data_IF_559679017007
#
_entry.id   IF_559679017007
#
_cell.length_a   1.000
_cell.length_b   1.000
_cell.length_c   1.000
_cell.angle_alpha   90.00
_cell.angle_beta   90.00
_cell.angle_gamma   90.00
#
_symmetry.space_group_name_H-M   'P 1'
#
loop_
_entity.id
_entity.type
_entity.pdbx_description
1 polymer ?
#
# COMPACT_ATOMS: atom_id res chain seq x y z
N UNK A 1 -0.91 52.61 21.84
CA UNK A 1 -0.50 51.39 22.22
C UNK A 1 -1.48 50.57 22.47
N UNK A 2 -2.58 50.92 23.07
CA UNK A 2 -3.81 50.15 23.48
C UNK A 2 -4.33 48.97 22.95
N UNK A 3 -4.04 49.74 21.17
CA UNK A 3 -4.69 48.53 20.28
C UNK A 3 -4.06 47.32 20.29
N UNK A 4 -2.74 46.97 20.05
CA UNK A 4 -1.87 45.84 20.03
C UNK A 4 -1.47 45.19 20.89
N UNK A 5 -2.05 45.11 22.29
CA UNK A 5 -1.69 45.13 23.79
C UNK A 5 -3.30 44.03 23.64
N UNK A 6 -4.20 44.19 22.92
CA UNK A 6 -5.91 43.52 22.56
C UNK A 6 -5.75 42.35 21.91
N UNK A 7 -5.16 42.44 20.90
CA UNK A 7 -4.62 41.43 20.10
C UNK A 7 -4.61 39.90 20.54
N UNK A 8 -2.78 40.52 21.02
CA UNK A 8 -1.87 39.56 21.99
C UNK A 8 -2.82 38.57 23.05
N UNK A 9 -3.13 39.50 23.92
CA UNK A 9 -4.31 39.47 24.64
C UNK A 9 -5.16 37.68 24.70
N UNK A 10 -6.26 38.64 23.35
CA UNK A 10 -7.02 37.43 22.57
C UNK A 10 -6.43 36.04 21.94
N UNK A 11 -5.08 35.85 21.55
CA UNK A 11 -4.26 35.18 21.18
C UNK A 11 -3.62 34.14 22.41
N UNK A 12 -3.15 34.96 23.08
CA UNK A 12 -2.85 34.05 24.52
C UNK A 12 -3.94 33.56 25.01
N UNK A 13 -5.38 33.86 25.28
CA UNK A 13 -6.18 33.31 25.87
C UNK A 13 -6.65 32.22 24.81
N UNK A 14 -6.69 32.88 23.59
CA UNK A 14 -7.13 31.43 22.76
C UNK A 14 -6.35 30.04 22.54
N UNK A 15 -4.23 30.70 22.89
CA UNK A 15 -3.99 28.92 23.27
C UNK A 15 -4.04 28.25 24.47
N UNK A 16 -4.84 29.32 25.34
CA UNK A 16 -4.50 28.59 26.75
C UNK A 16 -6.32 27.59 26.60
N UNK A 17 -7.12 28.46 25.94
CA UNK A 17 -8.70 27.53 25.63
C UNK A 17 -8.44 26.67 24.99
N UNK A 18 -7.17 26.67 23.75
CA UNK A 18 -7.21 25.07 22.52
C UNK A 18 -5.95 24.21 24.03
N UNK A 19 -5.39 24.33 24.97
CA UNK A 19 -4.55 23.57 25.49
C UNK A 19 -3.50 23.83 25.17
N UNK A 20 -2.99 24.58 24.60
CA UNK A 20 -1.57 24.65 24.07
C UNK A 20 -0.27 25.44 24.85
N UNK A 21 -0.81 26.21 25.80
CA UNK A 21 -0.13 27.05 26.97
C UNK A 21 -0.99 26.85 28.60
N UNK A 22 -0.24 26.51 29.09
CA UNK A 22 -0.45 26.29 30.95
C UNK A 22 -1.12 27.85 31.09
N UNK A 23 -1.76 27.48 32.28
CA UNK A 23 -2.31 28.99 33.19
C UNK A 23 -0.96 29.69 33.76
N UNK A 24 -0.32 29.02 33.99
CA UNK A 24 1.75 29.69 34.50
C UNK A 24 2.15 30.48 33.12
N UNK A 25 2.07 30.06 32.29
CA UNK A 25 2.47 30.51 30.68
C UNK A 25 1.66 31.84 30.94
N UNK A 26 0.64 31.72 30.93
CA UNK A 26 -0.46 32.76 30.56
C UNK A 26 -0.11 33.90 31.67
N UNK A 27 -0.10 33.63 32.93
CA UNK A 27 0.38 34.25 33.67
C UNK A 27 1.38 35.50 33.42
N UNK A 28 2.51 34.90 33.21
CA UNK A 28 3.59 35.44 32.97
C UNK A 28 3.78 36.19 31.36
N UNK A 29 2.89 35.60 30.25
CA UNK A 29 2.91 36.38 29.33
C UNK A 29 1.96 37.63 29.65
N UNK A 30 0.80 37.47 30.24
CA UNK A 30 0.13 38.81 30.45
C UNK A 30 0.26 39.60 31.61
N UNK A 31 1.56 39.15 32.58
CA UNK A 31 2.27 40.22 33.19
C UNK A 31 3.30 41.11 32.30
N UNK A 32 3.82 40.36 31.62
CA UNK A 32 4.52 41.26 30.61
C UNK A 32 4.11 41.93 29.89
N UNK A 33 2.62 41.75 29.27
CA UNK A 33 1.47 42.86 28.87
C UNK A 33 1.21 44.25 30.17
N UNK A 34 1.25 44.00 30.80
CA UNK A 34 1.42 44.95 32.20
C UNK A 34 -0.12 45.03 32.53
N UNK A 35 -1.15 43.39 32.65
CA UNK A 35 -2.07 43.45 33.21
C UNK A 35 -1.62 43.25 34.67
N UNK A 36 -2.71 43.42 35.47
CA UNK A 36 -2.55 43.21 36.75
C UNK A 36 -3.25 41.30 37.52
N UNK A 37 -2.76 41.12 38.33
CA UNK A 37 -2.75 39.38 38.56
C UNK A 37 -3.92 39.50 38.82
N UNK A 38 -4.93 40.18 39.47
CA UNK A 38 -6.47 39.95 39.54
C UNK A 38 -7.14 39.95 38.31
N UNK A 39 -6.65 40.66 37.54
CA UNK A 39 -7.52 40.38 36.40
C UNK A 39 -6.68 39.13 35.00
N UNK A 40 -5.27 39.16 35.63
CA UNK A 40 -5.10 37.82 34.85
C UNK A 40 -6.13 36.27 35.50
N UNK A 41 -6.35 36.42 36.93
CA UNK A 41 -6.93 35.09 37.31
C UNK A 41 -8.85 35.37 36.72
N UNK A 42 -8.98 36.53 36.70
CA UNK A 42 -10.29 36.98 36.05
C UNK A 42 -10.46 36.00 34.65
N UNK A 43 -9.20 36.39 33.75
CA UNK A 43 -9.39 36.04 32.29
C UNK A 43 -9.01 34.23 32.15
N UNK A 44 -8.81 33.30 33.44
CA UNK A 44 -7.83 32.41 33.20
C UNK A 44 -9.36 31.85 33.98
N UNK A 45 -10.19 32.17 34.72
CA UNK A 45 -11.00 31.76 34.90
C UNK A 45 -12.64 32.01 34.11
N UNK A 46 -12.53 32.93 33.14
CA UNK A 46 -13.15 33.27 32.31
C UNK A 46 -12.97 31.92 31.15
N UNK A 47 -12.03 31.95 30.77
CA UNK A 47 -11.37 30.71 29.79
C UNK A 47 -11.38 29.32 30.26
N UNK A 48 -10.82 28.79 31.31
CA UNK A 48 -11.40 27.84 32.26
C UNK A 48 -12.53 27.47 31.88
N UNK A 49 -13.67 28.50 32.14
CA UNK A 49 -15.15 27.97 32.38
C UNK A 49 -15.49 27.40 30.72
N UNK A 50 -15.20 28.56 29.35
CA UNK A 50 -15.27 27.98 28.15
C UNK A 50 -14.47 26.92 27.78
N UNK A 51 -13.31 26.34 28.59
CA UNK A 51 -12.99 24.98 28.29
C UNK A 51 -13.80 23.74 28.75
N UNK A 52 -14.32 24.01 29.64
CA UNK A 52 -15.22 23.10 30.31
C UNK A 52 -16.49 23.10 29.76
N UNK A 53 -17.06 23.68 29.12
CA UNK A 53 -18.07 23.96 27.98
C UNK A 53 -17.59 23.18 26.86
N UNK A 54 -16.18 23.78 26.41
CA UNK A 54 -16.30 23.12 24.90
C UNK A 54 -15.47 21.12 24.98
N UNK A 55 -15.22 21.00 26.00
CA UNK A 55 -15.38 19.49 26.24
C UNK A 55 -16.66 18.72 26.28
N UNK A 56 -17.13 19.74 27.24
CA UNK A 56 -18.82 18.96 27.02
C UNK A 56 -19.16 18.84 26.11
N UNK A 57 -19.03 20.06 25.23
CA UNK A 57 -19.77 19.77 23.90
C UNK A 57 -19.59 18.53 23.06
N UNK A 58 -18.03 18.74 23.21
CA UNK A 58 -17.06 17.41 22.69
C UNK A 58 -17.59 16.14 22.50
N UNK A 59 -18.20 15.97 24.04
CA UNK A 59 -18.17 14.85 24.47
C UNK A 59 -19.64 14.62 24.29
N UNK A 60 -20.43 15.42 24.29
CA UNK A 60 -22.09 15.32 23.42
C UNK A 60 -22.14 15.21 21.70
N UNK A 61 -21.00 15.80 21.35
CA UNK A 61 -21.04 15.46 19.90
C UNK A 61 -21.03 14.41 19.60
N UNK A 62 -19.65 13.44 20.21
CA UNK A 62 -19.26 12.27 19.98
C UNK A 62 -20.54 10.84 20.18
N UNK A 63 -21.11 11.28 21.78
CA UNK A 63 -22.56 10.74 22.19
C UNK A 63 -23.61 10.58 21.23
N UNK A 64 -24.38 12.14 20.37
CA UNK A 64 -25.16 12.07 19.64
C UNK A 64 -25.38 11.04 18.22
N UNK A 65 -24.01 10.97 17.79
CA UNK A 65 -24.09 10.01 17.08
C UNK A 65 -23.83 8.59 17.30
N UNK A 66 -23.47 8.17 17.65
CA UNK A 66 -23.62 6.84 18.42
C UNK A 66 -25.34 6.34 19.15
N UNK A 67 -26.03 7.46 19.57
CA UNK A 67 -27.54 7.41 20.15
C UNK A 67 -28.30 7.92 18.58
N UNK A 68 -28.12 8.33 17.75
CA UNK A 68 -28.85 8.82 16.98
C UNK A 68 -28.86 7.38 15.76
N UNK A 69 -27.64 6.93 15.49
CA UNK A 69 -27.63 5.68 15.00
C UNK A 69 -27.64 4.64 15.60
N UNK A 70 -28.68 4.65 16.72
CA UNK A 70 -28.85 3.18 17.38
C UNK A 70 -27.88 2.84 17.90
N UNK A 71 -26.99 2.44 18.12
CA UNK A 71 -25.49 2.02 18.15
C UNK A 71 -25.62 2.03 19.90
N UNK A 72 -26.27 2.71 20.87
CA UNK A 72 -26.30 3.38 22.17
C UNK A 72 -27.65 3.08 22.52
N UNK A 73 -28.46 2.87 23.72
CA UNK A 73 -29.16 2.88 24.34
C UNK A 73 -29.36 4.43 24.90
N UNK A 74 -30.48 5.00 25.69
CA UNK A 74 -31.18 6.38 25.76
C UNK A 74 -30.47 6.14 27.52
N UNK A 75 -30.64 5.24 27.43
CA UNK A 75 -30.20 5.01 29.38
C UNK A 75 -28.76 5.32 29.69
N UNK A 76 -27.71 4.55 28.75
CA UNK A 76 -26.10 4.38 28.98
C UNK A 76 -25.87 6.11 28.39
N UNK A 77 -26.73 6.89 27.10
CA UNK A 77 -25.96 8.13 26.85
C UNK A 77 -26.29 8.96 27.75
N UNK A 78 -27.41 8.90 28.53
CA UNK A 78 -28.07 10.28 30.00
C UNK A 78 -26.63 9.63 30.58
N UNK A 79 -26.79 8.48 31.20
CA UNK A 79 -25.65 8.30 31.96
C UNK A 79 -24.18 8.92 32.06
N UNK A 80 -23.79 8.66 30.58
CA UNK A 80 -22.43 9.01 29.98
C UNK A 80 -22.01 11.05 29.99
N UNK A 81 -23.28 11.36 29.78
CA UNK A 81 -23.20 12.85 29.73
C UNK A 81 -23.42 13.57 31.48
N UNK A 82 -24.44 12.52 32.29
CA UNK A 82 -24.51 12.82 33.46
C UNK A 82 -22.86 12.82 34.11
N UNK A 83 -22.28 12.03 33.56
CA UNK A 83 -20.33 11.52 34.08
C UNK A 83 -19.73 13.18 33.45
N UNK A 84 -20.45 13.46 32.32
CA UNK A 84 -19.71 14.70 31.73
C UNK A 84 -19.97 15.44 32.34
N UNK A 85 -21.16 15.99 33.22
CA UNK A 85 -21.79 16.86 33.97
C UNK A 85 -22.72 17.63 33.51
N UNK A 86 -23.54 16.95 31.80
CA UNK A 86 -24.50 17.34 32.08
C UNK A 86 -25.53 16.93 32.85
N UNK A 87 -26.76 17.90 33.66
CA UNK A 87 -27.99 17.67 34.17
C UNK A 87 -28.58 18.34 34.24
N UNK A 88 -29.92 18.42 34.53
CA UNK A 88 -31.25 18.90 34.83
C UNK A 88 -31.81 19.45 33.62
N UNK A 89 -32.28 20.47 33.20
CA UNK A 89 -32.85 20.93 32.12
C UNK A 89 -31.93 21.04 31.25
N UNK A 90 -30.85 21.73 31.14
CA UNK A 90 -29.80 21.10 29.66
C UNK A 90 -29.81 19.89 29.51
N UNK A 91 -29.57 18.90 30.11
CA UNK A 91 -30.08 17.03 29.87
C UNK A 91 -30.95 17.15 28.60
N UNK A 92 -31.52 17.88 29.54
CA UNK A 92 -33.37 17.42 29.12
C UNK A 92 -33.65 17.43 27.66
N UNK A 93 -32.92 19.17 27.25
CA UNK A 93 -33.26 19.52 26.52
C UNK A 93 -32.79 18.91 25.19
N UNK A 94 -31.27 18.53 25.54
CA UNK A 94 -30.30 18.07 24.81
C UNK A 94 -30.35 16.49 24.53
N UNK A 95 -31.28 16.18 25.41
CA UNK A 95 -32.09 14.92 24.96
C UNK A 95 -33.32 14.46 23.84
N UNK A 96 -34.53 15.37 24.47
CA UNK A 96 -34.90 16.00 23.40
C UNK A 96 -35.10 16.35 22.00
N UNK A 97 -34.18 16.99 21.71
CA UNK A 97 -33.63 17.12 20.51
C UNK A 97 -32.63 16.33 19.90
N UNK A 98 -32.25 15.19 20.36
CA UNK A 98 -32.06 13.80 19.94
C UNK A 98 -32.81 12.65 19.56
N UNK A 99 -33.41 12.94 20.80
CA UNK A 99 -34.35 11.89 20.86
C UNK A 99 -36.01 12.12 19.29
N UNK A 100 -35.05 13.64 18.96
CA UNK A 100 -36.65 13.88 17.73
C UNK A 100 -35.72 13.42 16.47
N UNK A 101 -34.66 13.77 16.93
CA UNK A 101 -33.41 13.28 15.10
C UNK A 101 -32.96 11.88 14.97
N UNK A 102 -33.45 11.70 16.34
CA UNK A 102 -33.23 9.73 16.13
C UNK A 102 -34.46 9.54 15.42
N UNK A 103 -36.01 9.46 15.98
CA UNK A 103 -37.47 9.33 15.32
C UNK A 103 -37.01 9.66 14.16
N UNK A 104 -36.47 10.99 13.65
CA UNK A 104 -36.56 11.53 12.04
C UNK A 104 -35.48 10.47 11.42
N UNK A 105 -34.61 9.96 11.79
CA UNK A 105 -33.52 8.93 11.30
C UNK A 105 -33.99 7.42 11.29
N UNK A 106 -34.54 7.34 12.65
CA UNK A 106 -35.19 5.28 12.36
C UNK A 106 -36.56 5.25 11.63
N UNK A 107 -37.47 6.47 11.45
CA UNK A 107 -38.62 6.77 10.27
C UNK A 107 -38.18 6.22 9.22
N UNK A 108 -36.45 5.42 9.09
CA UNK A 108 -35.83 4.38 8.02
C UNK A 108 -36.59 3.36 8.53
N UNK A 109 -37.57 2.60 8.09
CA UNK A 109 -37.97 1.03 9.38
C UNK A 109 -37.54 0.22 8.62
N UNK A 110 -36.18 0.15 7.94
CA UNK A 110 -35.54 -1.04 7.32
C UNK A 110 -34.49 -1.56 8.24
N UNK A 111 -34.46 -0.77 9.46
CA UNK A 111 -33.06 -1.02 10.18
C UNK A 111 -33.63 -2.34 11.23
N UNK A 112 -34.51 -2.89 11.53
CA UNK A 112 -34.44 -3.84 12.27
C UNK A 112 -34.79 -5.09 11.74
N UNK A 113 -33.11 -5.90 11.70
CA UNK A 113 -33.17 -7.30 12.24
C UNK A 113 -33.55 -8.18 11.41
N UNK A 114 -33.13 -7.93 9.70
CA UNK A 114 -32.37 -9.03 9.01
C UNK A 114 -31.52 -8.00 8.22
N UNK A 115 -29.86 -7.90 8.30
CA UNK A 115 -28.94 -7.57 7.58
C UNK A 115 -29.30 -7.40 6.26
N UNK A 116 -29.76 -6.50 5.96
CA UNK A 116 -29.77 -7.46 4.01
C UNK A 116 -28.70 -6.90 3.57
N UNK A 117 -28.31 -7.95 2.67
CA UNK A 117 -26.94 -7.74 1.87
C UNK A 117 -27.02 -6.17 1.24
N UNK A 118 -25.69 -5.72 1.32
CA UNK A 118 -25.63 -4.39 1.15
C UNK A 118 -25.56 -4.80 -0.90
N UNK A 119 -25.50 -3.55 -1.79
CA UNK A 119 -25.12 -4.21 -3.46
C UNK A 119 -23.56 -4.48 -3.47
N UNK A 120 -22.74 -4.09 -2.86
CA UNK A 120 -21.71 -4.91 -3.41
C UNK A 120 -21.43 -6.02 -2.59
N UNK A 121 -22.26 -6.25 -1.69
CA UNK A 121 -22.11 -8.05 -1.10
C UNK A 121 -23.13 -8.55 -1.91
N UNK A 122 -23.90 -8.43 -3.03
CA UNK A 122 -24.86 -8.98 -3.64
C UNK A 122 -24.19 -9.59 -4.79
N UNK A 123 -23.29 -8.19 -5.67
CA UNK A 123 -22.52 -8.62 -6.39
C UNK A 123 -21.44 -9.49 -6.38
N UNK A 124 -20.68 -9.32 -5.45
CA UNK A 124 -19.95 -10.25 -4.18
C UNK A 124 -20.51 -11.62 -5.01
N UNK A 125 -21.05 -12.10 -4.18
CA UNK A 125 -22.07 -13.54 -4.02
C UNK A 125 -22.16 -13.60 -5.17
N UNK A 126 -22.87 -12.93 -6.19
CA UNK A 126 -23.28 -13.55 -7.45
C UNK A 126 -21.51 -13.81 -8.81
N UNK A 127 -20.47 -13.36 -8.06
CA UNK A 127 -19.58 -13.37 -9.11
C UNK A 127 -18.80 -15.03 -8.48
N UNK A 128 -18.58 -14.95 -7.49
CA UNK A 128 -18.70 -16.00 -6.53
C UNK A 128 -19.33 -17.22 -6.76
N UNK A 129 -20.28 -17.04 -7.18
CA UNK A 129 -21.34 -18.04 -7.82
C UNK A 129 -22.24 -18.28 -6.31
N UNK A 130 -22.31 -17.73 -5.32
CA UNK A 130 -23.28 -18.34 -4.30
C UNK A 130 -24.32 -17.90 -4.80
N UNK A 131 -24.98 -16.59 -5.20
CA UNK A 131 -26.35 -16.25 -6.03
C UNK A 131 -26.47 -16.50 -7.26
N UNK A 132 -27.63 -16.94 -8.11
CA UNK A 132 -27.99 -16.88 -9.51
C UNK A 132 -28.20 -14.98 -9.74
N UNK A 133 -28.16 -14.70 -10.98
CA UNK A 133 -28.52 -13.47 -11.88
C UNK A 133 -29.99 -13.03 -11.19
N UNK A 134 -31.49 -14.31 -11.52
CA UNK A 134 -32.62 -13.66 -10.82
C UNK A 134 -32.46 -13.20 -10.21
N UNK A 135 -31.61 -13.90 -8.50
CA UNK A 135 -31.53 -13.79 -7.22
C UNK A 135 -30.76 -12.34 -7.27
N UNK A 136 -30.12 -12.14 -7.66
CA UNK A 136 -29.00 -10.68 -8.17
C UNK A 136 -30.07 -9.64 -8.44
N UNK A 137 -30.79 -9.73 -9.74
CA UNK A 137 -31.53 -8.94 -9.87
C UNK A 137 -32.96 -8.38 -9.06
N UNK A 138 -33.16 -9.22 -8.60
CA UNK A 138 -34.18 -9.20 -7.39
C UNK A 138 -33.79 -8.55 -5.98
N UNK A 139 -32.51 -9.20 -5.56
CA UNK A 139 -31.71 -8.38 -4.44
C UNK A 139 -31.73 -6.94 -4.84
N UNK A 140 -31.09 -6.59 -6.26
CA UNK A 140 -30.64 -5.49 -6.42
C UNK A 140 -32.22 -4.20 -6.07
N UNK A 141 -32.92 -4.88 -6.78
CA UNK A 141 -34.74 -4.14 -7.08
C UNK A 141 -35.17 -4.05 -5.33
N UNK A 142 -34.79 -4.89 -4.14
CA UNK A 142 -35.30 -5.05 -3.40
C UNK A 142 -34.50 -3.81 -2.16
N UNK A 143 -33.18 -3.22 -2.60
CA UNK A 143 -32.33 -2.33 -2.46
C UNK A 143 -32.83 -1.06 -2.80
N UNK A 144 -34.34 -1.05 -3.59
CA UNK A 144 -35.12 0.53 -3.81
C UNK A 144 -34.35 1.26 -5.03
N UNK A 145 -33.40 0.01 -6.05
CA UNK A 145 -32.78 0.68 -7.12
C UNK A 145 -34.14 0.67 -8.48
N UNK A 146 -33.75 1.30 -9.02
CA UNK A 146 -35.19 1.06 -10.55
C UNK A 146 -34.58 0.13 -11.48
N UNK A 147 -36.25 -0.27 -12.28
CA UNK A 147 -35.89 -1.19 -13.29
C UNK A 147 -34.68 -1.07 -14.42
N UNK A 148 -34.19 -0.07 -14.31
CA UNK A 148 -33.49 0.11 -15.83
C UNK A 148 -31.68 0.41 -14.80
N UNK A 149 -31.45 0.88 -13.48
CA UNK A 149 -30.48 0.82 -12.68
C UNK A 149 -30.57 -0.76 -12.53
N UNK A 150 -31.17 -1.07 -11.59
CA UNK A 150 -30.74 -2.83 -11.57
C UNK A 150 -30.66 -3.19 -12.86
N UNK A 151 -31.28 -3.20 -14.31
CA UNK A 151 -30.84 -3.69 -15.16
C UNK A 151 -29.49 -3.36 -15.55
N UNK A 152 -28.73 -2.28 -15.29
CA UNK A 152 -27.51 -1.66 -15.86
C UNK A 152 -26.29 -2.16 -14.77
N UNK A 153 -26.52 -2.83 -13.52
CA UNK A 153 -25.63 -2.97 -12.35
C UNK A 153 -25.70 -4.80 -12.26
N UNK A 154 -26.83 -5.47 -13.17
CA UNK A 154 -26.84 -6.94 -13.43
C UNK A 154 -25.65 -7.36 -14.56
N UNK A 155 -25.87 -6.20 -15.50
CA UNK A 155 -25.25 -6.48 -16.81
C UNK A 155 -23.59 -5.85 -16.79
N UNK A 156 -23.37 -5.10 -15.80
CA UNK A 156 -22.00 -4.82 -15.27
C UNK A 156 -21.27 -6.09 -14.12
N UNK A 157 -22.33 -6.57 -13.77
CA UNK A 157 -21.61 -7.58 -12.63
C UNK A 157 -21.39 -8.65 -13.69
N UNK A 158 -22.38 -9.03 -14.62
CA UNK A 158 -22.04 -10.16 -15.43
C UNK A 158 -20.69 -10.27 -16.47
N UNK A 159 -20.78 -9.18 -16.78
CA UNK A 159 -19.49 -8.58 -17.46
C UNK A 159 -18.36 -9.02 -17.22
N UNK A 160 -18.10 -8.16 -15.87
CA UNK A 160 -17.48 -8.77 -15.09
C UNK A 160 -16.57 -9.72 -14.62
N UNK A 161 -17.91 -10.67 -14.27
CA UNK A 161 -17.17 -12.23 -14.49
C UNK A 161 -17.01 -12.88 -15.19
N UNK A 162 -17.85 -12.70 -16.44
CA UNK A 162 -17.28 -13.38 -17.65
C UNK A 162 -15.47 -12.71 -18.07
N UNK A 163 -15.39 -11.31 -17.70
CA UNK A 163 -14.27 -10.57 -18.07
C UNK A 163 -13.09 -11.69 -17.09
N UNK A 164 -13.61 -11.96 -15.99
CA UNK A 164 -12.26 -12.93 -15.19
C UNK A 164 -12.65 -14.26 -15.78
N UNK A 165 -13.74 -14.93 -15.79
CA UNK A 165 -13.32 -16.27 -16.24
C UNK A 165 -12.46 -16.59 -17.36
N UNK A 166 -13.00 -15.85 -18.42
CA UNK A 166 -11.77 -15.76 -19.56
C UNK A 166 -10.27 -14.94 -19.35
N UNK A 167 -9.87 -13.97 -18.58
CA UNK A 167 -8.61 -14.11 -18.13
C UNK A 167 -8.19 -15.18 -18.07
N UNK A 168 -8.24 -15.78 -16.83
CA UNK A 168 -8.01 -17.49 -16.04
C UNK A 168 -7.60 -18.29 -17.43
N UNK A 169 -8.67 -18.31 -18.62
CA UNK A 169 -8.41 -19.17 -19.68
C UNK A 169 -7.78 -18.69 -20.26
N UNK A 170 -6.87 -17.15 -20.37
CA UNK A 170 -6.51 -17.00 -21.11
C UNK A 170 -5.04 -16.85 -20.25
N UNK A 171 -4.78 -17.03 -19.45
CA UNK A 171 -3.63 -17.28 -18.39
C UNK A 171 -2.97 -18.64 -18.46
N UNK A 172 -4.05 -20.06 -18.15
CA UNK A 172 -3.96 -21.26 -18.84
C UNK A 172 -3.06 -21.57 -20.04
N UNK A 173 -3.74 -20.87 -21.47
CA UNK A 173 -3.10 -20.75 -22.58
C UNK A 173 -1.71 -19.94 -22.83
N UNK A 174 -1.47 -18.89 -21.62
CA UNK A 174 -0.23 -18.53 -21.73
C UNK A 174 0.64 -19.45 -21.32
N UNK A 175 0.86 -19.84 -19.83
CA UNK A 175 0.93 -20.84 -19.43
C UNK A 175 1.60 -21.93 -19.78
N UNK A 176 1.11 -22.18 -21.08
CA UNK A 176 1.08 -23.53 -21.85
C UNK A 176 1.60 -23.23 -23.34
N UNK A 177 1.75 -21.62 -23.61
CA UNK A 177 2.56 -21.47 -24.79
C UNK A 177 3.94 -20.92 -24.21
N UNK A 178 4.11 -20.94 -22.79
CA UNK A 178 5.56 -20.18 -22.45
C UNK A 178 6.37 -21.52 -22.14
N UNK A 179 5.19 -22.84 -21.61
CA UNK A 179 6.04 -24.10 -21.70
C UNK A 179 6.30 -24.74 -22.92
N UNK A 180 6.23 -24.06 -24.08
CA UNK A 180 6.18 -24.42 -25.20
C UNK A 180 5.25 -25.80 -25.70
N UNK A 181 4.03 -26.07 -25.04
CA UNK A 181 3.60 -27.24 -25.18
C UNK A 181 2.11 -26.58 -26.54
N UNK A 182 2.53 -25.39 -26.67
CA UNK A 182 1.90 -24.54 -28.06
C UNK A 182 2.24 -23.73 -28.90
N UNK A 183 2.26 -23.62 -30.33
CA UNK A 183 3.00 -22.95 -31.22
C UNK A 183 2.25 -21.76 -30.97
N UNK A 184 2.79 -20.86 -32.05
CA UNK A 184 1.84 -19.86 -32.06
C UNK A 184 0.18 -19.45 -32.78
N UNK A 185 0.42 -21.19 -34.01
CA UNK A 185 -1.01 -21.05 -34.61
C UNK A 185 -1.62 -21.39 -33.94
N UNK A 186 -1.76 -22.28 -33.01
CA UNK A 186 -2.61 -23.30 -31.98
C UNK A 186 -2.66 -22.68 -30.88
N UNK A 187 -2.17 -21.77 -30.61
CA UNK A 187 -2.11 -20.56 -29.32
C UNK A 187 -3.42 -19.51 -29.91
N UNK A 188 -3.26 -19.23 -31.56
CA UNK A 188 -4.48 -18.39 -32.26
C UNK A 188 -5.26 -19.09 -32.10
N UNK A 189 -5.43 -20.45 -32.51
CA UNK A 189 -7.24 -21.02 -32.21
C UNK A 189 -7.27 -21.18 -30.83
N UNK A 190 -6.71 -21.20 -29.56
CA UNK A 190 -6.94 -21.83 -28.41
C UNK A 190 -7.50 -19.93 -27.78
N UNK A 191 -6.74 -18.84 -28.20
CA UNK A 191 -7.56 -17.55 -27.93
C UNK A 191 -8.73 -17.50 -28.67
N UNK A 192 -9.03 -17.82 -29.75
CA UNK A 192 -10.10 -17.93 -30.50
C UNK A 192 -11.50 -18.36 -29.93
N UNK A 193 -10.77 -19.95 -29.65
CA UNK A 193 -12.29 -20.38 -28.91
C UNK A 193 -12.56 -19.27 -27.11
N UNK A 194 -11.72 -19.11 -26.70
CA UNK A 194 -12.04 -18.19 -25.81
C UNK A 194 -13.20 -16.84 -26.12
N UNK A 195 -13.39 -16.42 -27.17
CA UNK A 195 -13.53 -15.47 -27.80
C UNK A 195 -12.67 -13.80 -27.49
N UNK A 196 -11.34 -14.49 -27.57
CA UNK A 196 -10.35 -12.89 -27.50
C UNK A 196 -10.63 -12.08 -28.59
N UNK A 197 -10.69 -11.15 -28.59
CA UNK A 197 -10.92 -10.29 -29.94
C UNK A 197 -9.57 -9.73 -30.78
N UNK A 198 -9.67 -10.30 -32.18
CA UNK A 198 -8.71 -9.92 -32.71
C UNK A 198 -7.00 -9.20 -32.79
N UNK A 199 -7.40 -7.95 -32.24
CA UNK A 199 -6.30 -7.10 -32.02
C UNK A 199 -5.72 -7.89 -30.34
N UNK A 200 -6.54 -8.10 -29.34
CA UNK A 200 -6.05 -8.18 -28.11
C UNK A 200 -5.28 -10.01 -28.05
N UNK A 201 -5.62 -10.41 -29.11
CA UNK A 201 -5.17 -11.52 -29.64
C UNK A 201 -3.41 -11.28 -30.17
N UNK A 202 -3.85 -10.87 -31.48
CA UNK A 202 -2.25 -10.23 -31.79
C UNK A 202 -1.13 -9.46 -30.43
N UNK A 203 -1.75 -8.75 -29.55
CA UNK A 203 -1.10 -8.02 -28.57
C UNK A 203 -0.59 -9.27 -27.52
N UNK A 204 -1.85 -10.20 -27.54
CA UNK A 204 -1.21 -10.65 -26.19
C UNK A 204 -0.05 -11.85 -26.90
N UNK A 205 -0.15 -12.47 -28.03
CA UNK A 205 1.03 -13.34 -29.15
C UNK A 205 2.18 -12.78 -28.88
N UNK A 206 2.24 -11.39 -29.41
CA UNK A 206 3.40 -10.20 -29.44
C UNK A 206 4.41 -10.29 -28.00
N UNK A 207 3.36 -9.70 -27.10
CA UNK A 207 3.60 -10.15 -25.22
C UNK A 207 4.63 -11.53 -25.48
N UNK A 208 4.07 -12.22 -24.96
CA UNK A 208 4.25 -13.47 -25.12
C UNK A 208 5.66 -14.05 -25.83
N UNK A 209 5.36 -14.01 -26.83
CA UNK A 209 6.95 -13.81 -27.60
C UNK A 209 8.04 -13.26 -27.33
N UNK A 210 7.80 -12.19 -26.56
CA UNK A 210 8.94 -11.63 -25.91
C UNK A 210 9.21 -11.46 -24.76
N UNK A 211 8.28 -12.54 -24.16
CA UNK A 211 8.67 -13.29 -22.82
C UNK A 211 9.15 -14.38 -23.10
N UNK A 212 8.82 -15.06 -24.11
CA UNK A 212 9.17 -16.26 -24.77
C UNK A 212 11.50 -16.14 -24.69
N UNK A 213 10.68 -15.20 -25.42
CA UNK A 213 12.36 -14.60 -25.94
C UNK A 213 13.59 -14.43 -24.60
N UNK A 214 13.15 -13.47 -23.39
CA UNK A 214 13.58 -13.28 -21.93
C UNK A 214 14.06 -15.25 -21.68
N UNK A 215 12.70 -15.66 -21.79
CA UNK A 215 13.20 -17.27 -21.03
C UNK A 215 14.75 -17.66 -22.47
N UNK A 216 15.99 -17.65 -21.81
CA UNK A 216 16.93 -18.38 -22.16
C UNK A 216 16.94 -19.46 -20.98
N UNK A 217 17.03 -20.74 -22.04
CA UNK A 217 16.83 -21.94 -21.12
C UNK A 217 17.95 -22.29 -20.42
N UNK A 218 17.85 -22.42 -19.05
CA UNK A 218 18.80 -21.50 -19.05
C UNK A 218 19.41 -23.54 -17.79
N UNK A 219 20.30 -23.89 -18.93
CA UNK A 219 20.93 -24.61 -18.36
C UNK A 219 22.29 -24.02 -17.33
N UNK A 220 22.14 -24.29 -16.23
CA UNK A 220 23.00 -24.10 -15.12
C UNK A 220 24.49 -23.94 -15.98
N UNK A 221 25.62 -23.13 -15.56
CA UNK A 221 27.21 -23.60 -15.79
C UNK A 221 27.50 -24.67 -15.60
N UNK A 222 26.85 -24.98 -14.53
CA UNK A 222 27.52 -26.70 -14.22
C UNK A 222 27.02 -27.94 -14.84
N UNK A 223 25.69 -27.81 -15.28
CA UNK A 223 25.07 -28.61 -16.45
C UNK A 223 25.74 -28.47 -17.78
N UNK A 224 25.59 -27.45 -18.29
CA UNK A 224 26.46 -26.96 -19.38
C UNK A 224 27.81 -27.73 -19.14
N UNK A 225 28.56 -27.65 -17.98
CA UNK A 225 29.36 -27.92 -18.36
C UNK A 225 29.89 -29.72 -18.38
N UNK A 226 29.10 -29.96 -17.59
CA UNK A 226 28.81 -31.69 -17.09
C UNK A 226 28.20 -32.00 -18.85
N UNK A 227 27.37 -31.16 -19.57
CA UNK A 227 26.92 -32.08 -21.13
C UNK A 227 28.37 -31.72 -21.59
N UNK A 228 28.77 -30.93 -21.63
CA UNK A 228 30.57 -31.00 -22.61
C UNK A 228 31.37 -32.20 -22.40
N UNK A 229 31.51 -32.02 -21.31
CA UNK A 229 32.51 -33.48 -20.73
C UNK A 229 31.92 -34.50 -20.59
N UNK A 230 30.69 -34.41 -20.65
CA UNK A 230 30.07 -36.10 -20.93
C UNK A 230 29.92 -35.82 -22.34
N UNK A 231 30.60 -34.92 -23.27
CA UNK A 231 30.87 -35.15 -25.17
C UNK A 231 29.03 -35.63 -25.44
N UNK A 232 27.91 -35.05 -24.06
CA UNK A 232 26.57 -34.93 -24.77
C UNK A 232 26.31 -33.94 -25.61
N UNK A 233 26.87 -32.95 -25.62
CA UNK A 233 26.90 -31.02 -26.10
C UNK A 233 28.38 -30.86 -26.72
N UNK A 234 28.10 -30.18 -28.43
CA UNK A 234 29.35 -30.08 -28.43
C UNK A 234 29.85 -28.53 -28.23
N UNK A 235 31.11 -28.12 -28.42
CA UNK A 235 31.82 -26.99 -28.54
C UNK A 235 30.86 -25.48 -28.70
N UNK A 236 30.51 -25.46 -30.32
CA UNK A 236 29.43 -24.34 -30.70
C UNK A 236 28.26 -23.87 -29.90
N UNK A 237 27.65 -25.44 -30.07
CA UNK A 237 26.25 -25.61 -29.49
C UNK A 237 26.57 -24.77 -27.89
N UNK A 238 27.51 -24.84 -27.27
CA UNK A 238 27.63 -24.85 -25.58
C UNK A 238 28.07 -23.17 -25.77
N UNK A 239 29.02 -22.85 -26.70
CA UNK A 239 28.72 -21.45 -27.07
C UNK A 239 27.66 -20.46 -27.58
N UNK A 240 26.77 -20.99 -28.00
CA UNK A 240 25.78 -20.44 -28.19
C UNK A 240 24.60 -20.62 -26.92
N UNK A 241 24.75 -21.30 -26.52
CA UNK A 241 23.88 -21.16 -24.68
C UNK A 241 24.50 -20.43 -23.57
N UNK A 242 26.05 -20.37 -23.96
CA UNK A 242 26.43 -19.24 -23.35
C UNK A 242 26.57 -18.08 -23.67
N UNK A 243 26.57 -17.17 -24.92
CA UNK A 243 25.88 -16.05 -25.55
C UNK A 243 24.70 -15.94 -25.85
N UNK A 244 23.66 -17.01 -25.47
CA UNK A 244 22.23 -16.64 -24.94
C UNK A 244 22.29 -16.35 -23.44
N UNK A 245 22.63 -16.86 -22.54
CA UNK A 245 22.99 -16.48 -21.20
C UNK A 245 23.75 -15.00 -20.72
N UNK A 246 24.47 -14.17 -21.98
CA UNK A 246 24.93 -13.02 -22.09
C UNK A 246 26.38 -13.05 -21.79
N UNK A 247 26.93 -14.23 -21.56
CA UNK A 247 28.74 -14.29 -21.33
C UNK A 247 29.19 -13.73 -22.92
N UNK A 248 30.32 -13.18 -22.55
CA UNK A 248 30.98 -12.56 -23.79
C UNK A 248 31.68 -13.89 -24.92
N UNK A 249 32.52 -13.20 -26.01
CA UNK A 249 32.85 -14.41 -26.51
C UNK A 249 34.42 -14.60 -25.88
N UNK A 250 35.22 -13.43 -25.10
CA UNK A 250 35.93 -13.74 -24.06
C UNK A 250 35.69 -15.28 -22.84
N UNK A 251 34.53 -14.75 -22.22
CA UNK A 251 34.38 -15.62 -21.27
C UNK A 251 33.82 -17.08 -21.86
N UNK A 252 33.34 -17.14 -22.88
CA UNK A 252 32.79 -18.34 -23.40
C UNK A 252 33.98 -19.20 -23.73
N UNK A 253 35.16 -18.40 -24.51
CA UNK A 253 36.19 -19.14 -24.62
C UNK A 253 37.19 -19.37 -23.76
N UNK A 254 36.93 -18.73 -22.72
CA UNK A 254 37.62 -19.03 -21.30
C UNK A 254 37.35 -20.65 -20.83
N UNK A 255 35.45 -20.29 -20.20
CA UNK A 255 35.10 -21.51 -20.01
C UNK A 255 35.13 -22.55 -20.38
N UNK A 256 35.03 -22.96 -22.04
CA UNK A 256 35.54 -24.06 -22.97
C UNK A 256 36.51 -23.99 -22.70
N UNK A 257 37.53 -23.70 -22.89
CA UNK A 257 38.97 -24.03 -22.81
C UNK A 257 39.10 -24.74 -21.23
N UNK A 258 38.40 -24.08 -20.46
CA UNK A 258 38.69 -24.59 -18.75
C UNK A 258 37.86 -26.12 -18.73
N UNK A 259 36.51 -26.01 -19.31
CA UNK A 259 35.75 -27.52 -19.48
C UNK A 259 36.34 -28.50 -20.32
N UNK A 260 36.52 -28.31 -21.32
CA UNK A 260 37.91 -29.40 -22.33
C UNK A 260 39.07 -29.97 -21.67
N UNK A 261 39.54 -29.36 -20.42
CA UNK A 261 40.63 -29.28 -20.21
C UNK A 261 42.19 -29.13 -20.79
N UNK A 262 41.53 -28.22 -22.14
CA UNK A 262 42.48 -27.55 -22.89
C UNK A 262 43.54 -26.48 -21.91
N UNK A 263 44.40 -26.76 -21.59
CA UNK A 263 45.50 -25.83 -21.23
C UNK A 263 46.00 -24.48 -22.09
N UNK A 264 44.83 -24.20 -22.16
CA UNK A 264 44.94 -22.84 -22.82
C UNK A 264 45.01 -21.95 -21.53
N UNK A 265 47.25 -20.88 -21.33
CA UNK A 265 47.09 -20.39 -20.40
C UNK A 265 46.25 -19.30 -21.10
N UNK A 266 45.62 -18.28 -19.55
CA UNK A 266 45.09 -17.33 -20.46
C UNK A 266 45.87 -16.30 -21.37
N UNK A 267 45.29 -15.71 -22.31
CA UNK A 267 46.28 -15.14 -23.29
C UNK A 267 47.45 -14.18 -22.73
N UNK A 268 48.67 -14.57 -23.11
CA UNK A 268 49.38 -13.70 -22.53
C UNK A 268 49.41 -12.35 -22.87
N UNK A 269 49.24 -11.53 -21.84
CA UNK A 269 49.26 -9.89 -22.57
C UNK A 269 48.15 -9.62 -22.11
N UNK A 270 46.84 -10.35 -21.83
CA UNK A 270 45.99 -9.50 -21.02
C UNK A 270 46.44 -9.29 -19.67
N UNK A 271 46.70 -8.02 -19.56
CA UNK A 271 47.02 -7.83 -17.54
C UNK A 271 46.43 -8.34 -17.19
N UNK A 272 46.16 -9.35 -16.28
CA UNK A 272 45.35 -9.63 -15.13
C UNK A 272 46.17 -8.47 -13.83
N UNK A 273 45.74 -7.13 -14.29
CA UNK A 273 45.40 -6.24 -13.17
C UNK A 273 44.15 -6.82 -12.91
N UNK A 274 44.77 -7.78 -11.62
CA UNK A 274 43.66 -7.95 -10.34
C UNK A 274 42.90 -6.49 -9.69
N UNK A 275 42.53 -5.64 -10.81
CA UNK A 275 41.57 -4.68 -10.91
C UNK A 275 40.56 -5.48 -8.97
N UNK A 276 41.27 -4.98 -7.92
CA UNK A 276 40.74 -5.77 -6.93
C UNK A 276 39.30 -5.75 -6.82
N UNK A 277 38.95 -6.73 -6.70
CA UNK A 277 37.26 -7.22 -7.33
C UNK A 277 36.45 -5.82 -7.05
N UNK A 278 35.89 -5.08 -7.16
CA UNK A 278 35.13 -3.98 -6.74
C UNK A 278 34.16 -4.29 -5.66
N UNK A 279 34.29 -3.99 -4.68
CA UNK A 279 33.44 -5.00 -3.53
C UNK A 279 32.10 -4.58 -3.91
N UNK A 280 31.04 -5.39 -4.17
CA UNK A 280 30.12 -4.96 -5.01
C UNK A 280 28.63 -4.14 -3.83
N UNK A 281 27.66 -3.95 -4.31
CA UNK A 281 27.05 -2.82 -3.16
C UNK A 281 26.92 -3.96 -1.82
N UNK A 282 26.12 -5.23 -1.91
CA UNK A 282 26.22 -6.52 -0.97
C UNK A 282 27.51 -6.26 -0.37
N UNK A 283 28.02 -6.47 -0.57
CA UNK A 283 29.48 -6.61 -0.16
C UNK A 283 30.02 -5.55 1.29
N UNK A 284 29.69 -4.32 0.71
CA UNK A 284 30.03 -2.94 1.33
C UNK A 284 29.07 -3.08 2.59
N UNK A 285 27.71 -3.58 2.17
CA UNK A 285 26.42 -3.26 2.77
C UNK A 285 26.92 -4.32 4.50
N UNK A 286 26.95 -5.84 4.04
CA UNK A 286 27.90 -6.84 4.63
C UNK A 286 28.83 -6.70 5.40
N UNK A 287 29.65 -5.69 4.84
CA UNK A 287 30.96 -5.51 5.66
C UNK A 287 30.75 -4.43 7.04
N UNK A 288 29.58 -3.55 6.65
CA UNK A 288 29.23 -2.68 7.40
C UNK A 288 28.71 -2.89 8.60
N UNK A 289 27.66 -4.16 8.35
CA UNK A 289 26.83 -5.13 9.54
C UNK A 289 27.65 -6.03 10.55
N UNK A 290 28.56 -6.48 9.74
CA UNK A 290 29.32 -7.22 9.89
C UNK A 290 30.46 -6.59 11.03
N UNK A 291 30.81 -5.60 10.97
CA UNK A 291 31.58 -4.67 11.85
C UNK A 291 31.16 -3.29 11.76
N UNK A 292 30.49 -2.97 12.72
CA UNK A 292 30.18 -1.41 13.08
C UNK A 292 30.90 -0.28 13.13
N UNK A 293 32.16 -0.50 13.75
CA UNK A 293 32.96 0.62 13.29
C UNK A 293 33.70 1.15 11.88
N UNK A 294 33.48 0.47 10.69
CA UNK A 294 33.83 0.01 9.51
C UNK A 294 32.38 1.35 8.45
N UNK A 295 32.00 1.99 9.04
CA UNK A 295 31.20 3.07 8.64
C UNK A 295 31.85 3.56 7.68
N UNK A 296 33.07 4.34 7.78
CA UNK A 296 33.68 4.98 6.94
C UNK A 296 34.14 4.65 5.97
N UNK A 297 34.59 3.14 5.68
CA UNK A 297 34.90 2.31 5.02
C UNK A 297 34.21 1.54 4.25
N UNK A 298 32.58 1.44 4.52
CA UNK A 298 32.14 1.11 3.63
C UNK A 298 31.31 2.74 2.86
N UNK A 299 31.11 3.56 3.25
CA UNK A 299 30.45 4.55 2.92
C UNK A 299 31.71 4.99 1.24
N UNK A 300 33.40 5.01 1.64
CA UNK A 300 34.27 5.54 0.55
C UNK A 300 34.09 3.97 -0.19
N UNK A 301 33.76 3.09 -0.20
CA UNK A 301 33.35 1.91 -0.80
C UNK A 301 32.15 1.92 -2.17
N UNK A 302 31.18 2.46 -1.15
CA UNK A 302 30.04 2.95 -1.81
C UNK A 302 30.01 3.67 -3.18
N UNK A 303 31.13 4.74 -2.70
CA UNK A 303 31.76 5.92 -2.91
C UNK A 303 32.44 5.34 -4.48
N UNK A 304 33.43 4.61 -4.03
CA UNK A 304 34.34 3.84 -5.41
C UNK A 304 33.75 3.19 -6.30
N UNK A 305 32.58 2.54 -6.10
CA UNK A 305 31.63 2.22 -7.10
C UNK A 305 30.38 3.03 -7.33
N UNK A 306 30.52 4.12 -7.51
CA UNK A 306 29.60 5.15 -8.61
C UNK A 306 28.76 5.76 -7.94
N UNK A 307 28.25 5.43 -6.39
CA UNK A 307 27.17 5.76 -5.26
C UNK A 307 27.73 7.35 -4.82
N UNK A 308 26.56 8.54 -5.19
CA UNK A 308 26.71 9.90 -4.50
C UNK A 308 26.90 9.66 -3.40
N UNK A 309 27.42 10.71 -3.03
CA UNK A 309 27.80 11.02 -1.06
C UNK A 309 26.22 11.06 -0.30
N UNK A 310 24.92 11.45 -1.10
CA UNK A 310 23.41 11.33 -0.45
C UNK A 310 23.38 9.66 -0.72
N UNK A 311 23.72 8.99 -1.84
CA UNK A 311 23.12 7.75 -1.56
C UNK A 311 23.49 6.64 -0.53
N UNK A 312 24.92 6.89 -0.51
CA UNK A 312 25.82 6.26 0.29
C UNK A 312 25.42 6.43 1.84
N UNK A 313 25.21 7.37 1.97
CA UNK A 313 24.52 7.84 3.56
C UNK A 313 23.25 7.40 3.41
N UNK A 314 22.42 7.42 2.68
CA UNK A 314 21.02 7.01 2.81
C UNK A 314 21.17 5.49 2.96
N UNK A 315 21.61 4.56 2.63
CA UNK A 315 21.94 3.03 2.51
C UNK A 315 22.53 3.01 3.53
N UNK A 316 23.29 3.40 4.20
CA UNK A 316 24.20 3.32 5.58
C UNK A 316 23.13 3.66 6.71
N UNK A 317 22.25 4.57 6.83
CA UNK A 317 21.24 4.92 7.19
C UNK A 317 19.68 4.38 7.27
N UNK A 318 19.77 3.62 6.14
CA UNK A 318 18.63 2.71 6.28
C UNK A 318 18.96 1.35 7.09
N UNK A 319 20.06 0.80 6.71
CA UNK A 319 20.73 -0.35 7.82
C UNK A 319 20.75 -0.10 9.27
N UNK A 320 21.04 1.11 9.41
CA UNK A 320 21.02 1.46 11.07
C UNK A 320 19.82 1.67 11.41
N UNK A 321 18.75 1.98 11.06
CA UNK A 321 17.53 1.70 11.23
C UNK A 321 17.04 0.61 11.62
N UNK A 322 17.39 -0.37 10.43
CA UNK A 322 16.97 -1.34 10.55
C UNK A 322 17.33 -2.69 11.84
N UNK A 323 18.64 -2.16 11.94
CA UNK A 323 19.66 -2.93 12.92
C UNK A 323 19.17 -2.31 14.82
N UNK A 324 18.38 -0.93 14.55
CA UNK A 324 17.70 -0.38 15.74
C UNK A 324 16.36 -1.03 16.55
N UNK A 325 15.83 -1.92 15.17
CA UNK A 325 14.65 -2.57 15.37
C UNK A 325 14.60 -3.94 15.91
#
# INVERSE_FOLDING_TARGET
RQGLASGLKNAVLSMYKGRTISADEVRDILRQLTYTDETIEQFIIEADFFRIQDEKADVAGALKSAYVKALRSREDTVALLQQAGWRGQPLDDLMGTWDLLRTVTELQPHQTATRDLTKGELIAAYKDEIITIEQLTDGIAQLGYDENETNVIVQLAYSAKNKAERNDLIEVVHQSYLAGALDVSTTAVELDKIGVPFLQKNNLIGKWKQELAKRIPDFTLAQLEGMIKAKIMDEATAQKYLNDQGYTSEQQTFLLSWWLGKRNPPPEGTPITKTPLALSRADYEALYINTKDNRTRAFNGLKSIGYTETDANLILDQIDRNMKR
#
